data_IF_856978115199
#
_entry.id   IF_856978115199
#
_cell.length_a   1.000
_cell.length_b   1.000
_cell.length_c   1.000
_cell.angle_alpha   90.00
_cell.angle_beta   90.00
_cell.angle_gamma   90.00
#
_symmetry.space_group_name_H-M   'P 1'
#
loop_
_entity.id
_entity.type
_entity.pdbx_description
1 polymer ?
#
# COMPACT_ATOMS: atom_id res chain seq x y z
N UNK A 1 -47.07 12.82 29.02
CA UNK A 1 -45.66 13.01 28.35
C UNK A 1 -45.38 12.35 26.97
N UNK A 2 -46.01 13.04 25.62
CA UNK A 2 -45.69 12.34 24.45
C UNK A 2 -44.09 12.40 24.42
N UNK A 3 -43.74 11.08 24.68
CA UNK A 3 -42.39 10.73 23.63
C UNK A 3 -42.33 10.89 22.17
N UNK A 4 -41.89 11.80 21.91
CA UNK A 4 -41.31 12.59 20.38
C UNK A 4 -41.05 11.50 19.64
N UNK A 5 -42.04 10.78 19.02
CA UNK A 5 -41.33 9.57 17.98
C UNK A 5 -39.94 10.07 17.26
N UNK A 6 -38.96 9.35 17.54
CA UNK A 6 -37.95 9.58 16.45
C UNK A 6 -38.17 8.79 15.05
N UNK A 7 -37.34 10.04 14.21
CA UNK A 7 -37.30 9.89 12.89
C UNK A 7 -36.69 8.44 12.51
N UNK A 8 -36.85 8.03 11.57
CA UNK A 8 -36.13 6.22 10.81
C UNK A 8 -34.93 6.42 10.82
N UNK A 9 -34.24 8.13 10.21
CA UNK A 9 -33.15 8.45 10.04
C UNK A 9 -32.35 8.53 12.08
N UNK A 10 -32.94 8.67 12.46
CA UNK A 10 -32.73 9.03 14.09
C UNK A 10 -32.40 7.95 14.68
N UNK A 11 -33.21 6.55 14.25
CA UNK A 11 -32.96 5.47 14.63
C UNK A 11 -31.70 4.57 14.04
N UNK A 12 -31.90 4.81 12.52
CA UNK A 12 -30.73 4.34 11.77
C UNK A 12 -29.08 4.57 12.36
N UNK A 13 -29.06 6.33 12.62
CA UNK A 13 -27.83 6.68 13.07
C UNK A 13 -27.39 6.09 14.39
N UNK A 14 -28.45 6.33 15.34
CA UNK A 14 -28.37 5.77 17.00
C UNK A 14 -27.87 3.91 16.55
N UNK A 15 -28.27 2.95 15.87
CA UNK A 15 -28.07 1.82 15.46
C UNK A 15 -26.57 1.74 15.15
N UNK A 16 -26.61 2.82 13.80
CA UNK A 16 -25.02 2.77 13.65
C UNK A 16 -23.57 3.26 14.68
N UNK A 17 -24.39 4.20 15.32
CA UNK A 17 -23.40 4.06 16.71
C UNK A 17 -23.32 3.35 17.08
N UNK A 18 -23.92 2.29 17.70
CA UNK A 18 -24.28 1.13 18.87
C UNK A 18 -23.37 0.21 18.15
N UNK A 19 -23.04 -0.10 16.94
CA UNK A 19 -22.70 -1.48 15.76
C UNK A 19 -21.17 -0.86 15.96
N UNK A 20 -20.90 0.23 16.30
CA UNK A 20 -19.00 0.89 15.78
C UNK A 20 -18.44 0.88 17.17
N UNK A 21 -19.29 1.69 18.37
CA UNK A 21 -18.68 1.88 19.17
C UNK A 21 -20.13 1.32 20.56
N UNK A 22 -20.29 -0.16 21.07
CA UNK A 22 -21.32 -0.75 22.32
C UNK A 22 -20.77 0.00 23.08
N UNK A 23 -19.98 -0.17 23.53
CA UNK A 23 -19.27 0.59 25.37
C UNK A 23 -19.63 1.85 25.20
N UNK A 24 -19.81 2.55 24.76
CA UNK A 24 -20.17 4.27 24.56
C UNK A 24 -21.73 4.26 24.10
N UNK A 25 -22.07 4.04 23.01
CA UNK A 25 -23.14 3.99 22.53
C UNK A 25 -24.49 3.56 23.33
N UNK A 26 -25.50 3.34 23.98
CA UNK A 26 -26.30 2.26 23.72
C UNK A 26 -26.91 1.90 22.70
N UNK A 27 -27.78 0.27 23.31
CA UNK A 27 -28.98 0.08 21.90
C UNK A 27 -30.05 0.56 22.25
N UNK A 28 -30.00 1.20 20.67
CA UNK A 28 -31.40 2.17 20.36
C UNK A 28 -32.58 1.42 21.20
N UNK A 29 -33.25 2.77 21.96
CA UNK A 29 -34.94 2.35 22.08
C UNK A 29 -35.55 1.61 21.17
N UNK A 30 -36.18 0.85 21.98
CA UNK A 30 -37.59 -0.17 21.08
C UNK A 30 -36.74 -0.95 20.31
N UNK A 31 -35.08 -1.34 20.02
CA UNK A 31 -34.68 -2.66 19.62
C UNK A 31 -34.27 -3.85 20.52
N UNK A 32 -34.74 -5.03 20.24
CA UNK A 32 -34.46 -5.89 21.21
C UNK A 32 -32.59 -6.07 21.09
N UNK A 33 -32.35 -6.45 22.52
CA UNK A 33 -30.88 -5.87 22.94
C UNK A 33 -30.05 -7.62 22.53
N UNK A 34 -30.74 -8.31 22.01
CA UNK A 34 -30.11 -9.87 21.48
C UNK A 34 -30.25 -9.66 20.51
N UNK A 35 -30.89 -9.35 19.55
CA UNK A 35 -30.94 -9.08 17.81
C UNK A 35 -29.81 -7.73 17.41
N UNK A 36 -29.68 -6.60 18.55
CA UNK A 36 -28.81 -5.81 18.32
C UNK A 36 -27.22 -6.22 18.67
N UNK A 37 -27.24 -6.88 19.51
CA UNK A 37 -26.24 -8.09 20.01
C UNK A 37 -25.29 -8.38 18.25
N UNK A 38 -26.23 -9.41 17.80
CA UNK A 38 -26.15 -10.08 16.42
C UNK A 38 -25.32 -9.09 15.92
N UNK A 39 -26.32 -8.19 15.12
CA UNK A 39 -26.13 -7.56 14.41
C UNK A 39 -24.33 -6.81 14.65
N UNK A 40 -24.37 -6.42 15.56
CA UNK A 40 -22.89 -5.69 16.31
C UNK A 40 -21.88 -6.91 16.08
N UNK A 41 -22.15 -7.99 16.46
CA UNK A 41 -21.00 -8.98 16.56
C UNK A 41 -20.81 -9.65 14.79
N UNK A 42 -21.80 -9.63 14.30
CA UNK A 42 -21.58 -10.15 12.25
C UNK A 42 -20.67 -8.93 11.92
N UNK A 43 -21.07 -7.35 11.97
CA UNK A 43 -20.09 -5.86 11.15
C UNK A 43 -19.10 -6.39 11.87
N UNK A 44 -19.20 -6.18 13.36
CA UNK A 44 -17.21 -6.76 13.58
C UNK A 44 -16.71 -7.55 12.62
N UNK A 45 -17.32 -8.71 12.84
CA UNK A 45 -16.64 -10.17 12.44
C UNK A 45 -16.42 -10.09 11.27
N UNK A 46 -17.33 -9.49 10.33
CA UNK A 46 -17.44 -9.63 8.88
C UNK A 46 -15.60 -8.32 8.36
N UNK A 47 -15.60 -7.12 9.27
CA UNK A 47 -14.39 -6.06 9.37
C UNK A 47 -13.48 -6.84 9.29
N UNK A 48 -13.57 -7.48 10.84
CA UNK A 48 -12.22 -8.16 10.99
C UNK A 48 -11.88 -9.28 9.86
N UNK A 49 -12.57 -10.32 9.59
CA UNK A 49 -12.29 -11.43 8.69
C UNK A 49 -11.91 -10.80 7.11
N UNK A 50 -12.53 -9.78 7.03
CA UNK A 50 -11.53 -9.08 5.67
C UNK A 50 -10.40 -8.58 5.56
N UNK A 51 -10.24 -7.49 7.02
CA UNK A 51 -8.97 -7.36 6.78
C UNK A 51 -8.06 -8.09 7.14
N UNK A 52 -8.17 -9.25 7.97
CA UNK A 52 -7.52 -10.24 8.23
C UNK A 52 -7.11 -11.41 6.88
N UNK A 53 -7.79 -11.11 5.79
CA UNK A 53 -7.38 -11.47 4.80
C UNK A 53 -6.52 -10.90 3.69
N UNK A 54 -6.61 -9.46 3.94
CA UNK A 54 -5.55 -8.46 3.43
C UNK A 54 -4.05 -8.57 4.08
N UNK A 55 -4.19 -8.68 5.42
CA UNK A 55 -2.87 -8.38 6.64
C UNK A 55 -2.49 -9.59 7.42
N UNK A 56 -2.42 -10.79 6.41
CA UNK A 56 -1.86 -12.04 7.35
C UNK A 56 -0.74 -11.92 8.16
N UNK A 57 0.33 -11.12 7.80
CA UNK A 57 1.59 -11.10 8.61
C UNK A 57 1.89 -10.01 9.68
N UNK A 58 0.52 -8.61 9.61
CA UNK A 58 -0.01 -7.64 10.59
C UNK A 58 -0.26 -8.51 11.57
N UNK A 59 -1.38 -9.23 11.12
CA UNK A 59 -2.17 -10.19 12.33
C UNK A 59 -1.23 -10.77 12.90
N UNK A 60 -0.49 -11.50 12.42
CA UNK A 60 0.32 -12.59 13.53
C UNK A 60 1.61 -11.48 14.30
N UNK A 61 1.88 -10.14 13.62
CA UNK A 61 3.08 -9.71 14.60
C UNK A 61 1.91 -8.67 15.77
N UNK A 62 1.10 -8.39 15.70
CA UNK A 62 0.18 -7.86 16.55
C UNK A 62 -0.87 -9.46 17.47
N UNK A 63 -0.91 -9.90 17.18
CA UNK A 63 -1.30 -10.89 17.98
C UNK A 63 -3.18 -10.96 17.51
N UNK A 64 -3.52 -12.11 18.25
CA UNK A 64 -5.23 -11.76 18.03
C UNK A 64 -5.79 -10.60 18.83
N UNK A 65 -5.54 -10.46 20.04
CA UNK A 65 -6.33 -9.57 21.04
C UNK A 65 -6.01 -8.42 20.16
N UNK A 66 -4.47 -7.35 20.12
CA UNK A 66 -4.50 -6.78 20.14
C UNK A 66 -5.04 -6.00 18.30
N UNK A 67 -4.78 -7.25 17.29
CA UNK A 67 -5.37 -7.15 15.99
C UNK A 67 -7.18 -7.19 15.94
N UNK A 68 -7.76 -7.15 17.30
CA UNK A 68 -9.10 -7.52 17.68
C UNK A 68 -9.28 -5.57 17.66
N UNK A 69 -8.61 -5.18 18.66
CA UNK A 69 -8.52 -4.22 19.64
C UNK A 69 -8.21 -3.03 18.66
N UNK A 70 -6.96 -2.92 17.33
CA UNK A 70 -6.73 -2.23 16.47
C UNK A 70 -8.50 -2.15 15.39
N UNK A 71 -8.87 -3.58 14.74
CA UNK A 71 -9.85 -3.22 14.02
C UNK A 71 -11.46 -2.73 14.52
N UNK A 72 -11.32 -3.07 16.07
CA UNK A 72 -12.45 -2.33 16.73
C UNK A 72 -12.06 -0.80 17.35
N UNK A 73 -11.23 0.22 16.80
CA UNK A 73 -10.57 1.58 16.90
C UNK A 73 -11.12 1.68 15.43
N UNK A 74 -10.23 1.15 14.41
CA UNK A 74 -10.79 1.88 13.16
C UNK A 74 -11.80 1.48 13.12
N UNK A 75 -12.74 0.70 12.91
CA UNK A 75 -14.37 0.67 13.14
C UNK A 75 -15.54 1.86 13.97
N UNK A 76 -14.60 1.91 15.14
CA UNK A 76 -15.26 3.28 15.67
C UNK A 76 -14.81 4.64 15.05
N UNK A 77 -13.51 4.80 14.60
CA UNK A 77 -12.92 6.01 14.42
C UNK A 77 -13.19 6.23 12.94
N UNK A 78 -12.94 5.63 11.91
CA UNK A 78 -12.74 5.62 10.55
C UNK A 78 -14.46 5.15 10.05
N UNK A 79 -15.01 6.41 9.50
CA UNK A 79 -16.08 6.16 8.60
C UNK A 79 -15.93 5.49 7.19
N UNK A 80 -15.50 4.74 7.06
CA UNK A 80 -16.13 3.78 5.36
C UNK A 80 -16.97 4.65 4.64
N UNK A 81 -16.84 4.76 3.69
CA UNK A 81 -17.59 5.61 2.64
C UNK A 81 -18.43 5.02 1.22
N UNK A 82 -17.26 3.78 1.41
CA UNK A 82 -17.75 2.65 0.05
C UNK A 82 -17.59 1.09 0.67
N UNK A 83 -18.77 0.45 -0.29
CA UNK A 83 -19.07 -1.07 0.41
C UNK A 83 -17.08 -1.92 -0.12
N UNK A 84 -16.63 -1.25 -1.12
CA UNK A 84 -15.45 -2.29 -1.81
C UNK A 84 -14.63 -2.45 -1.10
N UNK A 85 -14.38 -4.02 -0.89
CA UNK A 85 -12.78 -4.31 -0.03
C UNK A 85 -11.72 -3.93 -0.29
N UNK A 86 -11.24 -3.72 -1.17
CA UNK A 86 -10.08 -3.01 -1.43
C UNK A 86 -9.98 -1.70 -1.76
N UNK A 87 -10.90 -0.79 -1.15
CA UNK A 87 -10.83 1.11 -0.76
C UNK A 87 -11.48 0.78 1.27
N UNK A 88 -11.83 -0.41 1.44
CA UNK A 88 -11.60 -0.29 2.73
C UNK A 88 -10.20 -1.11 3.65
N UNK A 89 -9.55 -1.88 2.71
CA UNK A 89 -8.34 -1.65 3.09
C UNK A 89 -7.24 -0.52 2.68
N UNK A 90 -7.42 -0.18 1.71
CA UNK A 90 -6.55 1.06 1.79
C UNK A 90 -6.89 2.33 2.73
N UNK A 91 -8.23 2.24 3.23
CA UNK A 91 -8.73 3.37 3.76
C UNK A 91 -8.34 2.69 5.51
N UNK A 92 -7.80 1.41 5.70
CA UNK A 92 -7.21 0.79 6.97
C UNK A 92 -6.06 1.45 6.93
N UNK A 93 -5.18 1.64 5.83
CA UNK A 93 -3.67 1.60 5.70
C UNK A 93 -3.79 3.00 6.15
N UNK A 94 -4.08 3.86 5.60
CA UNK A 94 -4.41 5.15 5.70
C UNK A 94 -4.60 5.92 7.04
N UNK A 95 -5.70 4.78 7.83
CA UNK A 95 -6.09 4.88 9.25
C UNK A 95 -4.75 5.55 9.92
N UNK A 96 -3.78 3.71 10.24
CA UNK A 96 -3.37 3.54 10.75
C UNK A 96 -2.31 4.20 10.15
N UNK A 97 -1.47 5.13 9.30
CA UNK A 97 -0.53 5.86 8.99
C UNK A 97 -0.31 7.47 9.86
N UNK A 98 -1.89 7.59 9.67
CA UNK A 98 -2.71 8.76 10.36
C UNK A 98 -2.96 8.73 11.84
N UNK A 99 -2.92 7.43 12.43
CA UNK A 99 -2.81 7.21 14.17
C UNK A 99 -1.85 6.03 14.92
N UNK A 100 -1.12 7.00 14.59
CA UNK A 100 0.66 6.20 15.38
C UNK A 100 0.15 6.16 16.87
N UNK A 101 0.23 4.88 17.53
CA UNK A 101 0.22 4.61 18.44
C UNK A 101 1.01 4.15 19.48
N UNK A 102 1.79 4.78 20.32
CA UNK A 102 3.17 3.83 21.50
C UNK A 102 2.39 2.57 21.89
N UNK A 103 1.12 1.99 21.88
CA UNK A 103 0.95 0.50 21.93
C UNK A 103 0.92 -0.27 21.11
N UNK A 104 1.38 0.31 19.17
CA UNK A 104 1.77 -0.71 18.18
C UNK A 104 3.33 -0.63 18.23
N UNK A 105 3.56 -1.51 17.60
CA UNK A 105 4.98 -1.72 16.92
C UNK A 105 5.30 -0.47 15.97
N UNK A 106 6.22 0.42 16.17
CA UNK A 106 6.70 1.42 15.53
C UNK A 106 6.26 1.23 14.13
N UNK A 107 6.07 0.20 13.25
CA UNK A 107 6.16 -0.37 11.76
C UNK A 107 5.10 -0.68 11.28
N UNK A 108 3.89 -0.82 12.55
CA UNK A 108 3.01 -1.29 11.77
C UNK A 108 2.42 -0.42 10.32
N UNK A 109 2.44 0.86 9.96
CA UNK A 109 1.60 1.74 9.39
C UNK A 109 2.61 1.08 8.24
N UNK A 110 3.90 0.79 7.84
CA UNK A 110 5.04 0.81 6.72
C UNK A 110 3.98 -0.95 6.39
N UNK A 111 4.27 -1.47 7.39
CA UNK A 111 3.72 -3.32 7.05
C UNK A 111 2.63 -3.75 6.63
N UNK A 112 1.55 -2.36 6.99
CA UNK A 112 0.35 -2.26 6.64
C UNK A 112 0.17 -1.90 4.84
N UNK A 113 1.09 -0.97 4.81
CA UNK A 113 1.30 -0.71 3.21
C UNK A 113 1.90 -2.01 2.44
N UNK A 114 3.01 -2.31 2.94
CA UNK A 114 3.66 -3.58 2.29
C UNK A 114 2.44 -4.47 1.97
N UNK A 115 1.63 -4.85 3.01
CA UNK A 115 0.92 -6.30 2.54
C UNK A 115 -0.49 -5.52 1.29
N UNK A 116 -0.58 -4.21 1.52
CA UNK A 116 -1.76 -3.54 1.11
C UNK A 116 -1.07 -3.53 -0.39
N UNK A 117 -0.19 -3.43 -0.51
CA UNK A 117 0.69 -3.23 -1.86
C UNK A 117 0.34 -4.30 -3.65
N UNK A 118 0.18 -5.52 -2.52
CA UNK A 118 0.09 -6.78 -3.28
C UNK A 118 -1.34 -6.55 -3.35
N UNK A 119 -2.19 -6.92 -3.12
CA UNK A 119 -3.42 -6.56 -2.99
C UNK A 119 -3.78 -5.27 -4.17
N UNK A 120 -3.25 -4.09 -4.07
CA UNK A 120 -3.70 -3.59 -4.93
C UNK A 120 -2.83 -3.18 -6.50
N UNK A 121 -1.75 -4.12 -6.60
CA UNK A 121 -1.11 -3.98 -7.90
C UNK A 121 -2.33 -5.54 -8.56
N UNK A 122 -2.45 -6.07 -7.67
CA UNK A 122 -3.71 -7.31 -8.31
C UNK A 122 -4.66 -6.60 -9.02
N UNK A 123 -5.27 -5.52 -7.92
CA UNK A 123 -6.61 -5.15 -8.85
C UNK A 123 -6.27 -3.98 -10.00
N UNK A 124 -5.39 -3.75 -9.74
CA UNK A 124 -4.98 -2.66 -11.04
C UNK A 124 -5.53 -2.82 -12.39
N UNK A 125 -6.45 -1.94 -13.44
CA UNK A 125 -6.65 -2.12 -14.64
C UNK A 125 -5.46 -1.43 -15.55
N UNK A 126 -4.54 -1.03 -14.60
CA UNK A 126 -3.30 -0.77 -15.71
C UNK A 126 -2.66 -2.08 -16.45
N UNK A 127 -2.67 -1.54 -17.81
CA UNK A 127 -1.67 -2.20 -18.62
C UNK A 127 0.13 -2.56 -18.50
N UNK A 128 0.38 -3.45 -19.19
CA UNK A 128 1.85 -3.69 -18.87
C UNK A 128 2.34 -2.83 -20.38
N UNK A 129 3.83 -2.07 -19.90
CA UNK A 129 4.21 -1.73 -21.14
C UNK A 129 4.54 -2.52 -21.94
N UNK A 130 4.34 -1.89 -22.78
CA UNK A 130 4.66 -2.82 -24.69
C UNK A 130 6.50 -2.65 -24.08
N UNK A 131 7.38 -3.97 -25.19
CA UNK A 131 8.42 -3.97 -25.84
C UNK A 131 9.19 -3.19 -26.39
N UNK A 132 10.27 -2.48 -26.31
CA UNK A 132 11.00 -1.27 -27.34
C UNK A 132 12.39 -2.35 -27.42
N UNK A 133 13.10 -1.76 -28.61
CA UNK A 133 14.23 -2.23 -29.07
C UNK A 133 15.65 -1.08 -28.03
N UNK A 134 16.49 -1.67 -27.80
CA UNK A 134 17.36 -1.01 -27.11
C UNK A 134 17.40 0.46 -27.20
N UNK A 135 18.09 0.61 -28.56
CA UNK A 135 18.07 2.18 -29.01
C UNK A 135 16.75 3.11 -28.85
N UNK A 136 15.73 2.62 -28.44
CA UNK A 136 14.12 3.51 -28.44
C UNK A 136 14.67 3.81 -26.74
N UNK A 137 15.49 2.60 -26.10
CA UNK A 137 15.60 2.93 -24.51
C UNK A 137 16.34 4.01 -24.30
N UNK A 138 17.50 3.96 -24.85
CA UNK A 138 18.41 5.19 -25.10
C UNK A 138 17.94 6.60 -25.35
N UNK A 139 17.41 6.52 -26.35
CA UNK A 139 17.42 7.51 -27.25
C UNK A 139 15.97 8.38 -26.94
N UNK A 140 14.81 7.60 -26.95
CA UNK A 140 13.61 7.94 -26.08
C UNK A 140 12.99 8.01 -25.09
N UNK A 141 12.26 9.63 -24.66
CA UNK A 141 11.91 9.60 -22.83
C UNK A 141 11.29 8.43 -22.03
N UNK A 142 11.59 8.23 -21.35
CA UNK A 142 11.50 7.17 -20.46
C UNK A 142 10.06 7.55 -19.49
N UNK A 143 9.33 6.15 -19.39
CA UNK A 143 8.47 6.09 -18.10
C UNK A 143 8.24 5.02 -17.46
N UNK A 144 8.47 4.98 -15.77
CA UNK A 144 8.18 4.07 -15.14
C UNK A 144 6.47 3.43 -15.24
N UNK A 145 6.42 1.70 -15.41
CA UNK A 145 5.30 1.29 -15.57
C UNK A 145 4.35 1.42 -14.20
N UNK A 146 3.12 1.80 -14.15
CA UNK A 146 1.74 1.73 -13.61
C UNK A 146 1.56 0.52 -12.03
N UNK A 147 2.43 -0.68 -13.40
CA UNK A 147 2.32 -1.99 -12.62
C UNK A 147 3.37 -2.15 -11.73
N UNK A 148 4.97 -1.12 -11.54
CA UNK A 148 5.96 -0.82 -11.29
C UNK A 148 6.31 -0.35 -10.07
N UNK A 149 6.44 -0.56 -8.60
CA UNK A 149 5.77 0.40 -7.34
C UNK A 149 7.08 0.79 -6.87
N UNK A 150 8.20 1.11 -7.62
CA UNK A 150 9.33 1.18 -6.25
C UNK A 150 8.98 2.29 -4.97
N UNK A 151 9.11 1.86 -3.68
CA UNK A 151 8.66 1.90 -2.14
C UNK A 151 9.88 1.80 -1.31
N UNK A 152 9.43 2.89 -0.46
CA UNK A 152 11.17 2.91 0.25
C UNK A 152 10.32 3.20 2.08
N UNK A 153 11.18 2.10 2.56
CA UNK A 153 10.40 1.92 3.74
C UNK A 153 11.76 2.48 4.71
N UNK A 154 11.32 3.17 6.15
CA UNK A 154 12.14 3.01 7.32
C UNK A 154 13.00 1.85 7.93
N UNK A 155 11.65 1.00 7.56
CA UNK A 155 12.04 -0.72 8.52
C UNK A 155 12.06 -1.80 7.42
N UNK A 156 12.65 -2.96 7.82
CA UNK A 156 12.83 -3.37 7.00
C UNK A 156 11.35 -4.98 6.71
N UNK A 157 10.28 -4.24 6.10
CA UNK A 157 8.81 -4.50 6.20
C UNK A 157 8.98 -6.13 5.42
N UNK A 158 9.91 -5.93 4.55
CA UNK A 158 10.11 -8.16 3.98
C UNK A 158 10.40 -8.99 4.86
N UNK A 159 10.81 -8.52 6.40
CA UNK A 159 11.47 -9.70 7.30
C UNK A 159 10.44 -9.49 8.61
N UNK A 160 9.82 -8.68 8.67
CA UNK A 160 8.89 -8.48 9.41
C UNK A 160 8.29 -9.95 9.91
N UNK A 161 7.72 -10.10 11.01
CA UNK A 161 7.47 -11.65 11.36
C UNK A 161 7.39 -11.81 13.26
N UNK A 162 6.33 -12.32 13.62
CA UNK A 162 6.27 -12.76 14.76
C UNK A 162 7.41 -13.05 15.62
N UNK A 163 8.85 -13.82 15.06
CA UNK A 163 10.34 -13.97 15.51
C UNK A 163 11.43 -12.67 15.37
N UNK A 164 10.86 -11.76 14.08
CA UNK A 164 11.35 -10.81 14.52
C UNK A 164 10.55 -8.95 13.84
N UNK A 165 10.66 -8.50 15.25
CA UNK A 165 10.50 -6.95 15.67
C UNK A 165 11.14 -6.73 16.21
N UNK A 166 12.10 -5.42 15.56
CA UNK A 166 13.37 -4.73 15.71
C UNK A 166 12.33 -3.37 15.93
N UNK A 167 13.54 -3.12 17.51
CA UNK A 167 12.31 -1.80 18.11
C UNK A 167 13.08 -0.59 17.08
N UNK A 168 14.29 -0.55 17.27
CA UNK A 168 14.62 0.24 16.66
C UNK A 168 15.17 0.38 14.55
N UNK A 169 14.31 1.75 13.59
CA UNK A 169 14.92 1.47 12.55
C UNK A 169 16.37 1.07 12.39
N UNK A 170 16.72 0.49 11.43
CA UNK A 170 17.81 -0.04 10.79
C UNK A 170 18.21 1.54 10.14
N UNK A 171 19.68 1.68 10.07
CA UNK A 171 20.67 2.63 9.48
C UNK A 171 20.10 3.51 7.99
N UNK A 172 19.87 2.23 7.16
CA UNK A 172 19.41 2.46 6.25
C UNK A 172 18.21 2.24 5.96
N UNK A 173 17.63 2.41 4.72
CA UNK A 173 15.94 2.28 4.23
C UNK A 173 16.01 0.94 3.54
N UNK A 174 15.04 0.18 3.73
CA UNK A 174 14.34 -1.03 2.61
C UNK A 174 13.65 -0.33 1.48
N UNK A 175 14.74 -0.74 0.76
CA UNK A 175 14.32 0.30 -0.94
C UNK A 175 13.34 -1.51 -1.77
N UNK A 176 12.28 -1.46 -1.99
CA UNK A 176 12.05 -2.64 -2.53
C UNK A 176 11.05 -2.31 -3.97
N UNK A 177 10.82 -3.03 -5.04
CA UNK A 177 10.40 -3.10 -5.98
C UNK A 177 9.48 -3.88 -6.29
N UNK A 178 7.84 -3.59 -6.24
CA UNK A 178 6.81 -4.46 -6.21
C UNK A 178 6.54 -4.62 -7.57
N UNK A 179 6.52 -5.40 -8.35
CA UNK A 179 5.47 -5.37 -9.60
C UNK A 179 4.10 -6.25 -10.10
N UNK A 180 3.81 -6.38 -10.64
CA UNK A 180 2.92 -7.38 -11.59
C UNK A 180 3.45 -7.83 -12.67
N UNK A 181 3.68 -8.91 -12.97
CA UNK A 181 4.15 -9.59 -13.95
C UNK A 181 3.11 -9.72 -15.09
N UNK A 182 3.08 -10.01 -16.52
CA UNK A 182 1.82 -10.12 -17.63
C UNK A 182 1.36 -11.36 -17.21
N UNK A 183 1.63 -12.72 -16.37
CA UNK A 183 1.28 -13.73 -15.80
C UNK A 183 -0.14 -13.29 -14.68
N UNK A 184 -0.17 -11.93 -14.21
CA UNK A 184 -0.85 -11.85 -12.75
C UNK A 184 -0.39 -12.29 -11.80
N UNK A 185 0.79 -12.02 -11.74
CA UNK A 185 1.83 -12.64 -10.42
C UNK A 185 2.21 -11.21 -9.92
N UNK A 186 2.18 -10.98 -8.43
CA UNK A 186 2.78 -9.82 -7.77
C UNK A 186 4.59 -10.67 -7.97
N UNK A 187 5.48 -9.13 -7.60
CA UNK A 187 6.89 -9.90 -6.81
C UNK A 187 7.70 -9.17 -6.71
N UNK A 188 8.03 -9.21 -5.52
CA UNK A 188 8.93 -8.14 -4.83
C UNK A 188 10.37 -8.41 -4.99
N UNK A 189 10.89 -7.43 -4.87
CA UNK A 189 12.61 -7.46 -4.69
C UNK A 189 13.34 -6.75 -4.32
N UNK A 190 14.07 -6.51 -3.69
CA UNK A 190 15.38 -5.20 -2.67
C UNK A 190 15.59 -4.64 -4.11
N UNK A 191 15.91 -3.56 -4.47
CA UNK A 191 16.27 -2.36 -5.02
C UNK A 191 17.56 -1.80 -4.50
N UNK A 192 18.64 -1.81 -5.32
CA UNK A 192 20.11 -1.35 -4.82
C UNK A 192 19.40 0.36 -4.81
N UNK A 193 20.60 1.25 -4.42
CA UNK A 193 20.16 2.86 -4.07
C UNK A 193 19.99 3.04 -5.43
N UNK A 194 21.38 2.57 -6.48
CA UNK A 194 21.75 3.14 -8.01
C UNK A 194 19.91 2.72 -8.74
N UNK A 195 19.51 1.42 -8.29
CA UNK A 195 17.83 1.33 -9.15
C UNK A 195 17.34 1.88 -8.82
N UNK A 196 17.06 2.13 -7.29
CA UNK A 196 15.90 3.02 -6.92
C UNK A 196 16.14 4.98 -7.18
N UNK A 197 17.32 4.77 -7.60
CA UNK A 197 17.33 6.47 -7.82
C UNK A 197 17.20 7.05 -9.26
N UNK A 198 17.72 5.67 -9.93
CA UNK A 198 17.07 5.76 -11.43
C UNK A 198 15.75 5.66 -11.82
N UNK A 199 15.11 5.10 -11.00
CA UNK A 199 13.15 4.87 -10.87
C UNK A 199 12.75 6.24 -10.78
N UNK A 200 13.62 6.95 -9.20
CA UNK A 200 12.95 8.30 -9.20
C UNK A 200 13.29 9.00 -9.97
N UNK A 201 14.46 9.49 -10.96
CA UNK A 201 14.90 10.30 -11.77
C UNK A 201 13.66 9.97 -13.06
N UNK A 202 13.43 9.01 -13.72
CA UNK A 202 12.61 8.87 -14.75
C UNK A 202 10.98 9.79 -14.27
N UNK A 203 10.77 9.54 -13.08
CA UNK A 203 9.34 9.84 -12.77
C UNK A 203 9.62 11.48 -12.08
N UNK A 204 10.85 12.04 -12.06
CA UNK A 204 11.14 13.32 -11.82
C UNK A 204 11.21 14.53 -12.96
N UNK A 205 11.83 13.37 -13.83
CA UNK A 205 12.05 14.06 -15.96
C UNK A 205 11.47 13.09 -16.57
N UNK A 206 10.07 13.05 -16.81
CA UNK A 206 9.60 12.42 -17.93
C UNK A 206 10.12 12.33 -19.56
N UNK A 207 10.40 13.97 -19.52
CA UNK A 207 11.04 14.17 -20.80
C UNK A 207 12.55 13.71 -21.51
N UNK A 208 13.00 13.23 -20.57
CA UNK A 208 14.51 12.88 -21.02
C UNK A 208 14.69 11.43 -21.37
N UNK A 209 15.14 11.52 -22.39
CA UNK A 209 15.77 10.08 -23.14
C UNK A 209 16.88 9.71 -22.00
N UNK A 210 16.77 7.92 -22.37
CA UNK A 210 17.41 7.11 -20.97
C UNK A 210 18.81 7.65 -21.24
N UNK A 211 19.64 7.71 -22.31
CA UNK A 211 20.91 8.20 -22.47
C UNK A 211 21.44 9.48 -21.27
N UNK A 212 20.27 10.31 -21.13
CA UNK A 212 20.29 11.18 -20.44
C UNK A 212 19.74 11.11 -18.97
N UNK A 213 18.78 10.33 -18.72
CA UNK A 213 18.90 9.73 -17.51
C UNK A 213 19.96 8.98 -16.71
N UNK A 214 20.80 8.01 -17.33
CA UNK A 214 21.65 7.39 -17.13
C UNK A 214 23.14 8.20 -17.02
N UNK A 215 23.46 9.10 -17.86
CA UNK A 215 24.00 10.53 -17.38
C UNK A 215 23.92 11.11 -16.36
N UNK A 216 23.21 11.62 -16.21
CA UNK A 216 22.70 12.58 -14.84
C UNK A 216 23.21 11.49 -13.84
N UNK A 217 22.40 9.94 -13.73
CA UNK A 217 22.61 9.55 -12.59
C UNK A 217 23.96 9.31 -12.34
N UNK A 218 25.02 8.68 -13.48
CA UNK A 218 26.82 9.10 -13.04
C UNK A 218 26.92 10.10 -12.27
N UNK A 219 26.50 11.17 -13.21
CA UNK A 219 27.06 12.57 -12.20
C UNK A 219 26.60 12.27 -10.80
N UNK A 220 25.43 12.22 -10.21
CA UNK A 220 24.97 12.45 -8.82
C UNK A 220 25.95 10.90 -8.07
N UNK A 221 26.25 10.04 -8.90
CA UNK A 221 26.73 8.58 -8.30
C UNK A 221 28.58 8.99 -8.23
N UNK A 222 28.58 10.12 -8.73
CA UNK A 222 30.43 10.83 -8.75
C UNK A 222 31.21 10.58 -9.80
N UNK A 223 30.85 10.03 -11.19
CA UNK A 223 31.56 10.06 -12.30
C UNK A 223 30.86 9.33 -13.43
N UNK A 224 30.98 9.50 -14.43
CA UNK A 224 30.76 8.82 -15.84
C UNK A 224 32.26 7.53 -16.04
N UNK A 225 32.44 6.70 -15.39
CA UNK A 225 33.33 5.51 -16.10
C UNK A 225 32.43 5.35 -16.88
N UNK A 226 33.50 4.55 -17.96
CA UNK A 226 32.92 3.26 -18.90
C UNK A 226 32.17 2.41 -18.15
N UNK A 227 32.72 1.43 -17.27
CA UNK A 227 31.94 0.40 -16.69
C UNK A 227 30.97 0.97 -15.69
N UNK A 228 30.58 1.89 -15.34
CA UNK A 228 29.46 2.51 -14.70
C UNK A 228 28.56 2.43 -15.87
N UNK A 229 28.88 2.89 -16.57
CA UNK A 229 27.64 3.36 -17.88
C UNK A 229 27.34 2.16 -18.20
N UNK A 230 28.51 0.94 -18.99
CA UNK A 230 27.64 -0.41 -19.32
C UNK A 230 27.23 -1.03 -18.39
N UNK A 231 27.09 -1.00 -16.99
CA UNK A 231 26.22 -1.06 -15.74
C UNK A 231 24.99 -1.03 -15.49
N UNK A 232 25.14 0.31 -15.57
CA UNK A 232 23.60 1.56 -15.60
C UNK A 232 22.80 0.81 -16.85
N UNK A 233 23.43 0.96 -17.95
CA UNK A 233 23.01 0.42 -19.52
C UNK A 233 22.42 -0.81 -19.15
N UNK A 234 22.86 -1.89 -18.63
CA UNK A 234 22.61 -3.29 -18.19
C UNK A 234 21.59 -3.33 -17.22
N UNK A 235 21.52 -2.57 -16.08
CA UNK A 235 20.45 -2.35 -15.36
C UNK A 235 18.91 -1.75 -16.22
N UNK A 236 19.27 -0.74 -17.42
CA UNK A 236 18.15 -0.26 -17.62
C UNK A 236 17.48 -1.22 -18.59
N UNK A 237 18.19 -2.24 -18.71
CA UNK A 237 18.08 -3.57 -20.15
C UNK A 237 16.84 -4.25 -19.07
N UNK A 238 17.62 -4.83 -17.89
CA UNK A 238 17.03 -5.66 -16.68
C UNK A 238 15.23 -5.00 -16.75
N UNK A 239 15.64 -3.72 -16.15
CA UNK A 239 14.17 -2.66 -15.89
C UNK A 239 13.28 -3.21 -16.86
N UNK A 240 13.73 -2.69 -17.97
CA UNK A 240 12.49 -2.98 -19.32
C UNK A 240 12.26 -4.69 -19.38
N UNK A 241 12.90 -5.32 -19.45
CA UNK A 241 12.80 -7.19 -19.57
C UNK A 241 11.47 -7.23 -18.45
N UNK A 242 11.92 -6.71 -17.42
CA UNK A 242 11.16 -6.98 -16.23
C UNK A 242 9.89 -6.28 -15.71
N UNK A 243 9.77 -5.68 -17.56
CA UNK A 243 8.24 -4.55 -17.41
C UNK A 243 8.14 -3.51 -16.11
N UNK A 244 9.72 -3.01 -15.64
CA UNK A 244 9.53 -1.71 -14.97
C UNK A 244 9.86 -0.31 -15.77
N UNK A 245 10.19 -0.44 -16.27
CA UNK A 245 10.40 0.60 -17.51
C UNK A 245 10.26 0.62 -18.73
N UNK A 246 9.80 1.32 -19.50
CA UNK A 246 9.03 1.59 -20.66
C UNK A 246 9.27 2.93 -21.53
N UNK A 247 9.62 2.81 -22.90
CA UNK A 247 9.53 3.87 -23.55
C UNK A 247 7.96 5.13 -23.28
N UNK A 248 7.93 6.32 -23.03
CA UNK A 248 6.70 7.17 -23.19
C UNK A 248 6.02 7.62 -24.53
N UNK A 249 5.21 6.92 -24.57
CA UNK A 249 4.49 6.57 -25.63
C UNK A 249 4.38 8.39 -26.17
N UNK A 250 4.47 8.27 -27.54
CA UNK A 250 4.31 9.94 -28.42
C UNK A 250 3.01 10.47 -28.24
N UNK A 251 2.69 11.65 -27.85
CA UNK A 251 1.36 12.23 -27.49
C UNK A 251 0.74 12.29 -29.23
N UNK A 252 -0.29 11.44 -29.15
CA UNK A 252 -1.10 11.45 -30.35
C UNK A 252 -1.66 12.59 -30.43
N UNK A 253 -1.27 13.33 -31.50
CA UNK A 253 -2.01 14.53 -31.73
C UNK A 253 -3.25 14.20 -32.02
#
# INVERSE_FOLDING_TARGET
MAEARQTLHQQQQALTRYLRDPEHCPVPTGMDAARAQVYRDLIFENMRSLLSGTFPVLVSVLGQEQWRACVRRFLREHRCVTPMFGEIAEAFVTYLAAHPSPDWPPFVAELAHYEWVEMALLQSEAEPLPSHDEAALLDLPLRVSPLAWPLAYQWPVHRLAPSYQPSTPPAQPTLLLVRRTPGFEVRFAELSPLAWRLLQRIEEYPGLAGRGQLLALAQEAGGASFEFMDSAVALLRRMQEQGVVGVQPHPVN
#
